data_IF_743196659965
#
_entry.id   IF_743196659965
#
_cell.length_a   1.000
_cell.length_b   1.000
_cell.length_c   1.000
_cell.angle_alpha   90.00
_cell.angle_beta   90.00
_cell.angle_gamma   90.00
#
_symmetry.space_group_name_H-M   'P 1'
#
loop_
_entity.id
_entity.type
_entity.pdbx_description
1 polymer ?
#
# COMPACT_ATOMS: atom_id res chain seq x y z
N UNK A 1 -19.01 12.51 -9.49
CA UNK A 1 -19.87 10.92 -9.22
C UNK A 1 -20.54 10.06 -10.73
N UNK A 2 -20.59 9.53 -10.90
CA UNK A 2 -21.10 9.00 -12.11
C UNK A 2 -22.25 8.78 -11.95
N UNK A 3 -23.47 9.16 -11.99
CA UNK A 3 -24.96 9.00 -12.72
C UNK A 3 -25.66 8.29 -13.64
N UNK A 4 -26.40 6.68 -13.43
CA UNK A 4 -26.98 6.44 -14.41
C UNK A 4 -28.52 6.47 -14.63
N UNK A 5 -28.79 6.71 -16.17
CA UNK A 5 -30.53 7.24 -16.42
C UNK A 5 -31.23 5.74 -16.29
N UNK A 6 -31.92 5.31 -15.22
CA UNK A 6 -33.13 4.64 -15.28
C UNK A 6 -33.47 4.28 -16.86
N UNK A 7 -33.74 2.80 -17.26
CA UNK A 7 -34.17 2.45 -18.56
C UNK A 7 -35.78 2.42 -18.23
N UNK A 8 -36.53 2.64 -16.82
CA UNK A 8 -37.88 2.18 -16.90
C UNK A 8 -38.43 4.31 -16.68
N UNK A 9 -38.26 4.86 -15.85
CA UNK A 9 -38.34 6.06 -15.13
C UNK A 9 -37.62 6.77 -16.03
N UNK A 10 -36.71 7.08 -16.81
CA UNK A 10 -36.01 8.25 -17.45
C UNK A 10 -35.14 9.10 -16.42
N UNK A 11 -35.38 8.85 -15.35
CA UNK A 11 -34.59 9.84 -13.91
C UNK A 11 -33.19 9.40 -13.79
N UNK A 12 -32.44 10.31 -13.57
CA UNK A 12 -30.78 10.23 -13.01
C UNK A 12 -31.25 9.53 -11.48
N UNK A 13 -30.40 8.37 -11.64
CA UNK A 13 -30.35 8.03 -10.32
C UNK A 13 -28.49 7.71 -9.99
N UNK A 14 -28.29 7.54 -8.85
CA UNK A 14 -27.14 6.98 -8.47
C UNK A 14 -26.62 5.55 -8.86
N UNK A 15 -25.86 4.88 -8.87
CA UNK A 15 -25.50 3.42 -9.56
C UNK A 15 -26.17 3.02 -8.07
N UNK A 16 -26.95 2.82 -9.04
CA UNK A 16 -27.68 1.16 -7.68
C UNK A 16 -27.81 0.00 -8.90
N UNK A 17 -28.24 -1.23 -8.46
CA UNK A 17 -29.34 -2.52 -8.67
C UNK A 17 -30.28 -2.20 -9.15
N UNK A 18 -31.00 -1.35 -8.32
CA UNK A 18 -32.56 -1.27 -8.50
C UNK A 18 -32.53 0.58 -8.80
N UNK A 19 -33.54 0.42 -9.37
CA UNK A 19 -34.11 2.19 -9.17
C UNK A 19 -34.65 2.33 -8.25
N UNK A 20 -34.11 3.28 -7.57
CA UNK A 20 -34.98 4.04 -5.78
C UNK A 20 -36.37 4.62 -6.03
N UNK A 21 -36.85 5.11 -7.42
CA UNK A 21 -38.12 5.78 -7.60
C UNK A 21 -39.01 4.93 -8.19
N UNK A 22 -38.88 3.68 -8.77
CA UNK A 22 -39.83 2.75 -10.05
C UNK A 22 -39.23 1.49 -9.05
N UNK A 23 -38.11 0.60 -8.94
CA UNK A 23 -37.73 -0.78 -8.12
C UNK A 23 -37.06 -0.90 -9.84
N UNK A 24 -37.39 -1.05 -10.90
CA UNK A 24 -36.75 -1.41 -12.17
C UNK A 24 -35.12 -1.76 -11.91
N UNK A 25 -35.02 -3.21 -11.73
CA UNK A 25 -34.06 -3.60 -12.36
C UNK A 25 -32.71 -2.78 -13.18
N UNK A 26 -31.44 -2.46 -12.74
CA UNK A 26 -30.27 -1.81 -14.09
C UNK A 26 -29.58 -2.75 -14.05
N UNK A 27 -29.46 -3.06 -15.27
CA UNK A 27 -28.59 -4.15 -15.80
C UNK A 27 -26.99 -3.77 -15.77
N UNK A 28 -27.25 -2.31 -16.48
CA UNK A 28 -25.95 -1.66 -16.10
C UNK A 28 -24.89 -1.43 -15.03
N UNK A 29 -25.33 -1.62 -13.69
CA UNK A 29 -25.17 -1.92 -12.58
C UNK A 29 -23.65 -2.82 -12.22
N UNK A 30 -24.39 -4.13 -13.06
CA UNK A 30 -23.29 -5.08 -12.50
C UNK A 30 -22.36 -4.88 -13.64
N UNK A 31 -22.31 -4.59 -14.76
CA UNK A 31 -21.05 -4.05 -15.92
C UNK A 31 -19.98 -3.16 -14.80
N UNK A 32 -20.54 -1.93 -14.66
CA UNK A 32 -19.78 -0.99 -13.77
C UNK A 32 -19.41 -1.44 -12.78
N UNK A 33 -20.21 -2.25 -11.58
CA UNK A 33 -19.45 -3.06 -10.60
C UNK A 33 -17.98 -3.90 -11.14
N UNK A 34 -18.55 -4.67 -11.98
CA UNK A 34 -16.92 -5.64 -12.54
C UNK A 34 -16.06 -4.81 -13.01
N UNK A 35 -16.81 -3.41 -13.60
CA UNK A 35 -15.07 -2.98 -14.03
C UNK A 35 -14.22 -2.14 -12.75
N UNK A 36 -14.94 -1.48 -11.96
CA UNK A 36 -14.77 -1.20 -10.55
C UNK A 36 -13.80 -2.14 -9.53
N UNK A 37 -14.48 -3.31 -10.16
CA UNK A 37 -13.66 -4.18 -9.39
C UNK A 37 -12.33 -4.88 -9.80
N UNK A 38 -12.39 -5.08 -11.07
CA UNK A 38 -11.34 -4.91 -12.15
C UNK A 38 -10.34 -3.89 -11.56
N UNK A 39 -10.18 -2.97 -11.63
CA UNK A 39 -9.73 -1.54 -11.22
C UNK A 39 -9.06 -2.08 -9.30
N UNK A 40 -10.16 -2.05 -8.47
CA UNK A 40 -9.73 -2.44 -7.16
C UNK A 40 -8.02 -3.74 -7.40
N UNK A 41 -8.70 -4.68 -8.01
CA UNK A 41 -7.90 -6.05 -8.37
C UNK A 41 -6.50 -5.57 -8.32
N UNK A 42 -6.35 -4.83 -9.74
CA UNK A 42 -5.14 -4.15 -9.86
C UNK A 42 -4.64 -3.56 -9.31
N UNK A 43 -4.95 -2.56 -8.40
CA UNK A 43 -4.63 -1.64 -7.23
C UNK A 43 -4.05 -2.40 -6.50
N UNK A 44 -4.54 -3.79 -5.94
CA UNK A 44 -4.19 -4.64 -5.23
C UNK A 44 -2.89 -5.48 -4.89
N UNK A 45 -3.21 -6.04 -6.60
CA UNK A 45 -1.58 -7.02 -7.32
C UNK A 45 -0.09 -5.60 -7.16
N UNK A 46 -0.54 -4.20 -7.14
CA UNK A 46 0.62 -3.45 -7.28
C UNK A 46 0.73 -3.02 -5.83
N UNK A 47 0.02 -2.98 -4.95
CA UNK A 47 0.56 -2.57 -3.92
C UNK A 47 0.90 -4.05 -2.72
N UNK A 48 0.40 -5.69 -2.90
CA UNK A 48 1.18 -6.44 -2.88
C UNK A 48 3.07 -6.76 -3.56
N UNK A 49 3.18 -5.99 -4.79
CA UNK A 49 4.58 -5.82 -5.14
C UNK A 49 5.28 -4.64 -4.65
N UNK A 50 4.49 -3.52 -4.22
CA UNK A 50 5.36 -2.72 -3.58
C UNK A 50 5.83 -2.89 -2.22
N UNK A 51 4.80 -3.82 -1.92
CA UNK A 51 4.99 -4.44 -0.07
C UNK A 51 5.62 -5.34 -0.11
N UNK A 52 6.09 -6.01 -1.29
CA UNK A 52 7.90 -7.07 -1.32
C UNK A 52 8.50 -6.43 -1.05
N UNK A 53 8.69 -5.09 -2.30
CA UNK A 53 9.78 -4.36 -2.25
C UNK A 53 10.58 -3.28 -1.08
N UNK A 54 9.25 -2.88 -0.33
CA UNK A 54 9.39 -2.88 1.06
C UNK A 54 10.07 -3.70 1.99
N UNK A 55 9.83 -4.60 2.11
CA UNK A 55 10.41 -6.02 2.55
C UNK A 55 11.86 -6.24 2.39
N UNK A 56 12.02 -6.23 1.33
CA UNK A 56 14.05 -5.63 1.04
C UNK A 56 13.99 -4.23 1.04
N UNK A 57 13.94 -3.51 1.24
CA UNK A 57 14.51 -1.90 1.55
C UNK A 57 14.62 -2.46 3.10
N UNK A 58 13.47 -2.97 3.62
CA UNK A 58 13.64 -3.07 5.08
C UNK A 58 14.87 -4.17 5.20
N UNK A 59 15.00 -4.85 4.96
CA UNK A 59 16.17 -5.99 5.19
C UNK A 59 17.09 -5.16 5.16
N UNK A 60 17.83 -4.57 4.03
CA UNK A 60 18.90 -4.23 4.00
C UNK A 60 18.92 -2.81 4.47
N UNK A 61 17.83 -1.55 4.86
CA UNK A 61 18.35 -1.26 5.96
C UNK A 61 18.68 -1.47 7.36
N UNK A 62 17.94 -2.77 7.96
CA UNK A 62 18.78 -3.10 9.10
C UNK A 62 20.09 -3.79 9.24
N UNK A 63 20.64 -4.20 7.70
CA UNK A 63 21.94 -4.76 7.00
C UNK A 63 22.60 -3.45 7.73
N UNK A 64 22.61 -2.18 7.12
CA UNK A 64 23.38 -1.24 6.80
C UNK A 64 23.86 -0.28 8.50
N UNK A 65 22.39 -0.47 8.97
CA UNK A 65 22.29 -0.29 10.96
C UNK A 65 23.32 -1.18 11.43
N UNK A 66 23.04 -2.39 11.27
CA UNK A 66 24.27 -2.87 12.06
C UNK A 66 25.74 -3.16 11.88
N UNK A 67 25.84 -2.85 9.99
CA UNK A 67 27.27 -2.50 9.92
C UNK A 67 27.85 -1.07 10.76
N UNK A 68 26.80 -0.12 10.49
CA UNK A 68 27.44 1.05 10.98
C UNK A 68 27.64 1.15 12.49
N UNK A 69 26.88 0.10 13.45
CA UNK A 69 27.15 -0.09 15.14
C UNK A 69 28.23 -1.14 14.94
N UNK A 70 28.71 -1.78 14.08
CA UNK A 70 29.57 -2.43 14.20
C UNK A 70 31.32 -1.23 14.24
N UNK A 71 31.19 -0.47 13.54
CA UNK A 71 32.37 0.26 12.83
C UNK A 71 32.19 1.44 14.18
N UNK A 72 30.84 1.51 14.73
CA UNK A 72 31.21 2.53 15.32
C UNK A 72 31.52 2.12 17.42
N UNK A 73 30.95 0.74 17.62
CA UNK A 73 31.60 0.32 18.38
C UNK A 73 33.68 -0.27 18.15
N UNK A 74 33.60 -0.57 17.23
CA UNK A 74 35.35 -0.84 17.16
C UNK A 74 35.89 0.49 17.01
N UNK A 75 35.39 1.89 16.74
CA UNK A 75 35.87 2.98 17.23
C UNK A 75 35.77 3.68 18.87
N UNK A 76 35.42 3.20 19.52
CA UNK A 76 34.72 3.66 20.70
C UNK A 76 35.49 2.31 21.11
N UNK A 77 35.95 1.36 21.04
CA UNK A 77 36.66 0.27 21.97
C UNK A 77 38.52 0.64 21.74
N UNK A 78 38.78 1.51 20.86
CA UNK A 78 39.93 1.84 20.10
C UNK A 78 40.37 3.14 20.62
N UNK A 79 39.21 4.20 21.19
CA UNK A 79 39.48 5.48 21.65
C UNK A 79 39.62 4.55 23.16
N UNK A 80 39.02 4.24 23.97
CA UNK A 80 39.29 3.21 25.31
C UNK A 80 40.69 2.79 25.37
N UNK A 81 40.81 1.74 24.47
CA UNK A 81 42.60 1.41 24.62
C UNK A 81 43.02 2.28 24.65
N UNK A 82 43.21 3.38 23.70
CA UNK A 82 44.53 4.53 23.65
C UNK A 82 44.11 5.56 24.66
N UNK A 83 42.80 5.58 25.63
CA UNK A 83 42.77 6.46 26.67
C UNK A 83 42.99 5.70 28.33
N UNK A 84 43.79 4.21 28.35
CA UNK A 84 44.03 3.51 29.37
C UNK A 84 45.52 3.66 29.86
N UNK A 85 45.74 3.98 30.63
CA UNK A 85 47.25 4.48 30.94
C UNK A 85 48.37 3.14 31.43
N UNK A 86 49.16 3.51 30.19
CA UNK A 86 50.33 2.09 30.03
C UNK A 86 50.84 1.71 31.76
N UNK A 87 50.41 1.00 32.18
CA UNK A 87 51.17 0.42 33.51
C UNK A 87 53.21 0.26 33.19
N UNK A 88 53.85 0.90 33.75
CA UNK A 88 55.34 0.54 34.00
C UNK A 88 55.65 -0.64 34.76
#
# INVERSE_FOLDING_TARGET
MQTFQCSSCSREIKPAAQCPHCGAHQPQWAGHLAEVERSIAEMKAREAAIAAEQRQIAAKMQAALFQRDILSHATEERLKQAARPRRV
#
